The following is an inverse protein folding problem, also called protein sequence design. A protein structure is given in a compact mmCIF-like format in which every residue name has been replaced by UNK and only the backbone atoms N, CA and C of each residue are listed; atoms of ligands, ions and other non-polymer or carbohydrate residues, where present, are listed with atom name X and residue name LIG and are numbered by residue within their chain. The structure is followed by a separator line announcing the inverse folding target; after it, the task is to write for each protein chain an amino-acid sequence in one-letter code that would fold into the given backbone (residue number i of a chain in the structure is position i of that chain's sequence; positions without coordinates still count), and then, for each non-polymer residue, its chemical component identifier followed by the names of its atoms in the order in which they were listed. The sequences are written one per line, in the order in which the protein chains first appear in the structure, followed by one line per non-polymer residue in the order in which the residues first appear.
data_IF_647717251935
#
_entry.id   IF_647717251935
#
_cell.length_a   1.000
_cell.length_b   1.000
_cell.length_c   1.000
_cell.angle_alpha   90.00
_cell.angle_beta   90.00
_cell.angle_gamma   90.00
#
_symmetry.space_group_name_H-M   'P 1'
#
loop_
_entity.id
_entity.type
_entity.pdbx_description
1 polymer ?
#
# COMPACT_ATOMS: atom_id res chain seq x y z
N UNK A 1 -22.42 -22.23 13.50
CA UNK A 1 -22.18 -20.90 13.77
C UNK A 1 -21.32 -19.97 12.60
N UNK A 2 -21.46 -19.85 11.42
CA UNK A 2 -20.75 -19.43 10.12
C UNK A 2 -21.28 -17.98 10.50
N UNK A 3 -20.91 -16.92 11.29
CA UNK A 3 -20.90 -15.86 11.21
C UNK A 3 -19.59 -14.77 10.86
N UNK A 4 -19.38 -14.23 10.40
CA UNK A 4 -18.28 -13.22 10.27
C UNK A 4 -17.13 -13.72 8.78
N UNK A 5 -17.45 -14.15 7.73
CA UNK A 5 -16.75 -13.74 6.22
C UNK A 5 -17.26 -12.88 6.13
N UNK A 6 -17.84 -11.83 6.16
CA UNK A 6 -17.65 -10.53 5.52
C UNK A 6 -17.64 -9.13 6.57
N UNK A 7 -17.09 -7.88 5.65
CA UNK A 7 -16.22 -7.32 5.63
C UNK A 7 -14.92 -7.21 6.43
N UNK A 8 -13.87 -7.22 5.12
CA UNK A 8 -13.14 -6.00 4.77
C UNK A 8 -12.29 -6.51 3.65
N UNK A 9 -11.98 -6.08 2.74
CA UNK A 9 -11.40 -6.53 1.89
C UNK A 9 -9.63 -6.75 1.94
N UNK A 10 -9.79 -8.51 1.24
CA UNK A 10 -8.53 -9.32 1.60
C UNK A 10 -6.77 -8.14 1.48
N UNK A 11 -7.34 -7.12 0.57
CA UNK A 11 -6.43 -6.15 0.39
C UNK A 11 -5.51 -5.09 1.07
N UNK A 12 -6.50 -4.86 2.51
CA UNK A 12 -6.32 -4.51 3.52
C UNK A 12 -5.16 -5.05 4.19
N UNK A 13 -4.94 -6.57 4.56
CA UNK A 13 -3.82 -7.40 4.83
C UNK A 13 -3.07 -7.49 3.46
N UNK A 14 -3.09 -7.53 2.52
CA UNK A 14 -2.00 -7.90 1.61
C UNK A 14 -0.70 -6.75 2.18
N UNK A 15 0.02 -7.25 1.52
CA UNK A 15 1.55 -6.89 1.33
C UNK A 15 1.73 -5.96 -0.14
N UNK A 16 2.24 -5.04 0.24
CA UNK A 16 2.82 -4.06 -0.62
C UNK A 16 4.14 -3.84 -0.62
N UNK A 17 4.49 -4.03 -1.81
CA UNK A 17 5.97 -2.90 -2.04
C UNK A 17 6.41 -2.06 -3.23
N UNK A 18 6.87 -1.33 -2.75
CA UNK A 18 7.33 -0.48 -3.99
C UNK A 18 8.64 -0.97 -4.84
N UNK A 19 8.08 -0.75 -6.42
CA UNK A 19 9.12 -1.37 -7.22
C UNK A 19 10.43 0.04 -7.25
N UNK A 20 11.79 -0.73 -7.43
CA UNK A 20 12.73 -0.21 -7.40
C UNK A 20 13.22 1.09 -8.43
N UNK A 21 12.42 1.04 -9.33
CA UNK A 21 12.21 2.16 -10.82
C UNK A 21 10.68 3.19 -10.25
N UNK A 22 10.54 4.06 -9.30
CA UNK A 22 9.78 4.67 -9.83
C UNK A 22 9.66 6.03 -10.56
N UNK A 23 8.45 6.69 -11.31
CA UNK A 23 8.23 7.87 -11.74
C UNK A 23 8.61 8.66 -11.22
N UNK A 24 8.46 9.86 -11.94
CA UNK A 24 8.68 11.51 -11.38
C UNK A 24 7.22 11.79 -10.57
N UNK A 25 6.74 11.74 -9.73
CA UNK A 25 5.49 12.03 -9.27
C UNK A 25 5.89 13.37 -8.34
N UNK A 26 4.56 14.53 -8.36
CA UNK A 26 4.26 15.80 -7.44
C UNK A 26 3.29 15.64 -6.86
N UNK A 27 3.45 16.38 -5.84
CA UNK A 27 2.22 16.45 -4.31
C UNK A 27 1.78 15.44 -3.81
N UNK A 28 0.58 15.34 -3.37
CA UNK A 28 0.79 14.20 -2.29
C UNK A 28 1.03 12.30 -2.67
N UNK A 29 0.82 12.09 -4.29
CA UNK A 29 1.95 11.07 -4.94
C UNK A 29 2.88 10.63 -4.18
N UNK A 30 3.90 12.22 -4.13
CA UNK A 30 5.43 11.68 -3.80
C UNK A 30 5.11 12.00 -2.40
N UNK A 31 4.71 11.94 -1.61
CA UNK A 31 4.88 12.24 0.12
C UNK A 31 4.16 10.59 0.26
N UNK A 32 2.93 10.08 -0.26
CA UNK A 32 3.09 8.60 -0.35
C UNK A 32 3.92 7.54 -0.92
N UNK A 33 4.26 7.90 -1.82
CA UNK A 33 5.30 7.09 -2.61
C UNK A 33 6.68 6.84 -1.69
N UNK A 34 6.95 8.20 -1.02
CA UNK A 34 8.67 8.31 0.00
C UNK A 34 8.25 7.47 1.13
N UNK A 35 7.05 7.51 1.67
CA UNK A 35 6.78 6.75 2.95
C UNK A 35 6.25 5.31 2.88
N UNK A 36 5.81 5.27 1.67
CA UNK A 36 5.45 3.56 0.74
C UNK A 36 6.91 3.10 0.74
N UNK A 37 8.02 3.74 -0.26
CA UNK A 37 9.51 3.43 0.02
C UNK A 37 10.27 3.27 1.18
N UNK A 38 10.27 4.25 2.08
CA UNK A 38 11.00 3.80 3.37
C UNK A 38 10.49 2.85 4.32
N UNK A 39 8.88 2.18 4.22
CA UNK A 39 8.61 1.14 4.43
C UNK A 39 9.29 0.12 4.31
N UNK A 40 9.11 -0.05 2.99
CA UNK A 40 9.94 -0.93 1.79
C UNK A 40 11.37 -1.14 2.56
N UNK A 41 11.97 -0.08 2.12
CA UNK A 41 13.32 -0.95 2.60
C UNK A 41 13.77 -0.95 4.36
N UNK A 42 12.82 -0.76 5.11
CA UNK A 42 12.86 -0.56 6.57
C UNK A 42 12.50 -2.27 6.85
N UNK A 43 11.07 -2.88 6.24
CA UNK A 43 10.63 -4.13 6.51
C UNK A 43 10.80 -4.90 5.43
N UNK A 44 11.13 -4.31 4.02
CA UNK A 44 11.07 -5.49 2.66
C UNK A 44 9.76 -5.10 2.65
N UNK A 45 8.03 -4.85 3.01
CA UNK A 45 7.04 -4.98 2.52
C UNK A 45 6.05 -3.92 3.45
N UNK A 46 5.05 -3.48 3.40
CA UNK A 46 3.86 -2.61 4.32
C UNK A 46 2.64 -3.44 3.96
N UNK A 47 1.98 -2.98 4.81
CA UNK A 47 0.21 -3.07 4.56
C UNK A 47 -0.62 -1.71 3.91
N UNK A 48 -1.84 -1.61 3.91
CA UNK A 48 -2.29 -0.49 3.42
C UNK A 48 -2.57 0.24 4.64
N UNK A 49 -2.95 0.01 6.15
CA UNK A 49 -3.12 0.56 7.45
C UNK A 49 -1.90 1.03 7.68
N UNK A 50 -0.92 0.49 7.66
CA UNK A 50 0.48 1.42 8.15
C UNK A 50 1.15 2.10 7.51
N UNK A 51 1.11 1.77 5.98
CA UNK A 51 1.26 3.29 5.74
C UNK A 51 0.16 4.77 5.18
N UNK A 52 -1.18 4.25 5.64
CA UNK A 52 -1.57 5.24 5.74
C UNK A 52 -1.30 6.08 7.04
N UNK A 53 -1.22 5.39 8.28
CA UNK A 53 -1.20 5.58 9.83
C UNK A 53 0.33 6.49 9.07
N UNK A 54 1.46 5.76 8.70
CA UNK A 54 2.52 6.84 8.62
C UNK A 54 2.45 7.99 7.64
N UNK A 55 1.82 7.98 6.39
CA UNK A 55 1.18 9.27 5.99
C UNK A 55 0.51 9.87 6.61
N UNK A 56 -0.70 9.47 7.46
CA UNK A 56 -1.37 11.14 8.40
C UNK A 56 -0.43 11.35 9.32
N UNK A 57 0.38 10.26 9.90
CA UNK A 57 1.66 10.91 11.00
C UNK A 57 2.42 11.90 10.77
N UNK A 58 3.46 11.72 9.65
CA UNK A 58 4.09 12.28 9.03
C UNK A 58 3.91 13.53 7.96
N UNK A 59 3.09 13.05 7.48
CA UNK A 59 2.25 14.56 6.18
C UNK A 59 1.27 14.85 6.71
N UNK A 60 0.46 14.91 8.02
CA UNK A 60 -0.71 15.39 8.05
C UNK A 60 -2.08 15.35 6.90
N UNK A 61 -1.82 14.52 5.99
CA UNK A 61 -2.54 13.79 4.72
C UNK A 61 -3.80 13.16 5.54
N UNK A 62 -5.01 13.96 5.19
CA UNK A 62 -6.33 13.01 5.06
C UNK A 62 -5.89 11.57 5.15
N UNK A 63 -7.05 10.80 5.68
CA UNK A 63 -6.78 9.13 5.56
C UNK A 63 -7.82 8.79 4.17
N UNK A 64 -8.66 9.68 3.83
CA UNK A 64 -9.60 9.05 2.65
C UNK A 64 -8.90 10.09 1.80
N UNK A 65 -8.43 11.13 1.41
CA UNK A 65 -7.38 11.49 0.37
C UNK A 65 -5.82 10.66 0.61
N UNK A 66 -5.35 10.00 1.35
CA UNK A 66 -4.35 9.14 1.05
C UNK A 66 -5.12 7.76 0.84
N UNK A 67 -5.98 7.49 1.15
CA UNK A 67 -6.51 5.96 0.25
C UNK A 67 -6.93 6.21 -0.97
N UNK A 68 -7.59 7.99 -1.56
CA UNK A 68 -8.02 7.90 -2.97
C UNK A 68 -6.33 7.93 -3.67
N UNK A 69 -5.55 8.46 -3.74
CA UNK A 69 -4.08 8.52 -4.42
C UNK A 69 -3.66 6.90 -4.36
N UNK A 70 -4.05 6.45 -3.22
CA UNK A 70 -3.18 5.13 -2.78
C UNK A 70 -4.11 4.15 -3.67
N UNK A 71 -5.01 4.28 -3.97
CA UNK A 71 -5.98 3.21 -5.14
C UNK A 71 -5.57 3.84 -6.59
N UNK A 72 -5.25 5.09 -6.61
CA UNK A 72 -4.64 5.54 -7.98
C UNK A 72 -3.26 4.65 -8.27
N UNK A 73 -2.45 5.01 -7.03
CA UNK A 73 -0.44 4.32 -7.01
C UNK A 73 -0.77 2.80 -7.29
N UNK A 74 -2.15 1.83 -7.19
CA UNK A 74 -1.63 0.69 -6.86
C UNK A 74 -2.62 0.45 -8.54
N UNK A 75 -3.45 1.07 -9.36
CA UNK A 75 -3.91 1.00 -10.59
C UNK A 75 -2.62 1.38 -11.41
N UNK A 76 -1.66 1.84 -11.23
CA UNK A 76 -0.66 2.07 -12.13
C UNK A 76 0.64 1.64 -11.73
N UNK A 77 0.85 1.09 -11.26
CA UNK A 77 1.24 -0.30 -10.75
C UNK A 77 2.68 0.29 -9.72
N UNK A 78 2.25 1.27 -9.55
CA UNK A 78 3.43 2.27 -8.27
C UNK A 78 3.48 1.56 -7.15
N UNK A 79 2.71 1.03 -7.01
CA UNK A 79 2.45 -0.05 -5.76
C UNK A 79 2.24 -0.93 -6.21
N UNK A 80 2.80 -2.26 -5.90
CA UNK A 80 2.66 -3.82 -6.03
C UNK A 80 2.57 -4.19 -4.69
N UNK A 81 1.28 -5.39 -5.41
CA UNK A 81 0.92 -6.47 -3.84
C UNK A 81 2.15 -7.57 -3.93
N UNK A 82 3.09 -7.81 -2.93
CA UNK A 82 3.80 -8.93 -3.01
C UNK A 82 2.76 -9.91 -3.21
N UNK A 83 3.16 -10.50 -4.36
CA UNK A 83 2.56 -11.45 -4.73
C UNK A 83 2.88 -12.62 -4.10
N UNK A 84 1.96 -13.20 -2.56
CA UNK A 84 1.97 -14.90 -2.10
C UNK A 84 2.30 -15.58 -3.82
N UNK A 85 3.27 -15.88 -4.28
CA UNK A 85 2.81 -17.07 -5.18
C UNK A 85 2.06 -17.85 -5.05
N UNK A 86 1.59 -18.02 -5.99
CA UNK A 86 0.39 -18.93 -5.72
C UNK A 86 1.18 -20.25 -5.58
N UNK A 87 0.84 -21.18 -4.30
CA UNK A 87 1.44 -22.50 -4.23
C UNK A 87 1.27 -23.36 -5.37
N UNK A 88 2.36 -23.29 -6.06
CA UNK A 88 2.57 -24.00 -7.23
C UNK A 88 2.43 -25.16 -6.43
N UNK A 89 0.40 -25.75 -6.58
CA UNK A 89 0.24 -27.42 -6.12
C UNK A 89 0.53 -28.03 -7.72
N UNK A 90 1.84 -28.70 -7.72
CA UNK A 90 2.23 -29.63 -8.69
C UNK A 90 2.34 -31.12 -7.77
#
# INVERSE_FOLDING_TARGET
KEFIKECFPQQIFAEYKVPEKLPKTRGIKKKILKIAKELTENKGSFNIAELLTEVARKEKIDPLKALKTLKELINQNLIQPVQQKPANFK
#
